data_IF_221344234355
#
_entry.id   IF_221344234355
#
_cell.length_a   1.000
_cell.length_b   1.000
_cell.length_c   1.000
_cell.angle_alpha   90.00
_cell.angle_beta   90.00
_cell.angle_gamma   90.00
#
_symmetry.space_group_name_H-M   'P 1'
#
loop_
_entity.id
_entity.type
_entity.pdbx_description
1 polymer ?
#
# COMPACT_ATOMS: atom_id res chain seq x y z
N UNK A 1 -1.80 -28.55 -4.74
CA UNK A 1 -3.03 -27.87 -3.88
C UNK A 1 -3.41 -26.96 -3.81
N UNK A 2 -2.12 -26.11 -3.67
CA UNK A 2 -2.36 -24.25 -3.76
C UNK A 2 -2.38 -23.58 -5.12
N UNK A 3 -2.20 -24.53 -5.90
CA UNK A 3 -2.24 -23.71 -7.59
C UNK A 3 -3.67 -23.63 -7.85
N UNK A 4 -4.91 -24.11 -6.91
CA UNK A 4 -6.54 -24.29 -7.51
C UNK A 4 -6.68 -23.21 -6.22
N UNK A 5 -6.55 -23.02 -5.46
CA UNK A 5 -6.95 -21.90 -4.55
C UNK A 5 -6.61 -20.73 -5.08
N UNK A 6 -5.57 -20.17 -5.74
CA UNK A 6 -5.26 -19.05 -6.01
C UNK A 6 -5.52 -18.70 -7.42
N UNK A 7 -5.75 -19.90 -8.35
CA UNK A 7 -6.87 -19.73 -9.77
C UNK A 7 -8.41 -19.48 -9.50
N UNK A 8 -8.48 -20.03 -8.37
CA UNK A 8 -10.07 -19.84 -8.33
C UNK A 8 -10.79 -18.59 -7.50
N UNK A 9 -9.47 -18.21 -6.69
CA UNK A 9 -9.12 -16.38 -6.19
C UNK A 9 -9.44 -15.96 -7.42
N UNK A 10 -8.13 -15.98 -8.65
CA UNK A 10 -8.39 -14.63 -9.56
C UNK A 10 -9.85 -14.86 -10.51
N UNK A 11 -10.39 -16.53 -10.72
CA UNK A 11 -11.49 -16.89 -11.48
C UNK A 11 -12.47 -15.58 -10.62
N UNK A 12 -13.07 -16.00 -9.29
CA UNK A 12 -13.90 -15.49 -9.01
C UNK A 12 -14.03 -13.76 -8.33
N UNK A 13 -12.62 -13.26 -8.59
CA UNK A 13 -13.28 -12.06 -7.37
C UNK A 13 -11.63 -11.48 -8.68
N UNK A 14 -11.28 -11.10 -9.52
CA UNK A 14 -10.25 -10.84 -10.60
C UNK A 14 -10.17 -8.99 -10.29
N UNK A 15 -11.16 -8.29 -9.83
CA UNK A 15 -10.99 -7.08 -9.31
C UNK A 15 -10.19 -6.89 -8.03
N UNK A 16 -10.91 -7.63 -7.06
CA UNK A 16 -10.19 -7.50 -5.63
C UNK A 16 -8.54 -8.40 -6.12
N UNK A 17 -8.09 -9.12 -6.74
CA UNK A 17 -6.86 -9.63 -7.27
C UNK A 17 -5.74 -8.25 -7.95
N UNK A 18 -6.40 -7.42 -8.72
CA UNK A 18 -6.04 -6.65 -9.41
C UNK A 18 -5.79 -5.76 -8.89
N UNK A 19 -7.07 -4.98 -7.15
CA UNK A 19 -6.36 -3.90 -6.80
C UNK A 19 -5.50 -4.14 -5.55
N UNK A 20 -5.63 -5.66 -4.94
CA UNK A 20 -4.72 -5.82 -3.70
C UNK A 20 -3.34 -5.73 -5.02
N UNK A 21 -2.99 -6.28 -6.32
CA UNK A 21 -1.52 -5.86 -6.61
C UNK A 21 -0.89 -4.77 -6.89
N UNK A 22 -2.04 -3.73 -6.92
CA UNK A 22 -2.00 -2.40 -7.25
C UNK A 22 -1.40 -1.83 -5.38
N UNK A 23 -2.36 -2.16 -4.85
CA UNK A 23 -1.88 -1.56 -3.19
C UNK A 23 -0.62 -1.98 -2.58
N UNK A 24 -0.16 -3.50 -3.36
CA UNK A 24 1.04 -3.69 -2.62
C UNK A 24 2.03 -3.44 -3.58
N UNK A 25 2.20 -2.82 -5.11
CA UNK A 25 3.26 -1.78 -5.72
C UNK A 25 3.21 -0.46 -4.95
N UNK A 26 2.11 -0.37 -4.68
CA UNK A 26 2.35 1.39 -3.74
C UNK A 26 2.91 1.03 -2.50
N UNK A 27 2.78 -0.03 -1.60
CA UNK A 27 3.51 -0.51 -0.68
C UNK A 27 4.70 -0.32 -0.73
N UNK A 28 5.20 -1.46 -1.64
CA UNK A 28 6.71 -1.37 -1.88
C UNK A 28 7.23 -0.10 -2.26
N UNK A 29 6.61 0.72 -3.36
CA UNK A 29 6.94 2.00 -3.50
C UNK A 29 7.41 3.17 -2.50
N UNK A 30 6.56 3.06 -1.21
CA UNK A 30 6.43 3.88 0.08
C UNK A 30 7.62 3.28 0.64
N UNK A 31 8.00 1.67 0.23
CA UNK A 31 9.28 0.85 0.97
C UNK A 31 9.00 0.85 2.50
N UNK A 32 7.47 0.77 2.94
CA UNK A 32 6.96 0.66 3.97
C UNK A 32 6.25 -1.21 4.46
N UNK A 33 7.41 -1.80 5.22
CA UNK A 33 7.77 -3.15 5.30
C UNK A 33 6.06 -3.55 5.72
N UNK A 34 5.55 -2.63 6.75
CA UNK A 34 4.63 -2.30 7.88
C UNK A 34 3.41 -2.97 7.12
N UNK A 35 3.25 -2.11 5.77
CA UNK A 35 2.27 -2.31 4.30
C UNK A 35 2.37 -2.96 3.79
N UNK A 36 3.51 -3.36 3.27
CA UNK A 36 3.79 -4.68 2.74
C UNK A 36 2.99 -6.37 3.63
N UNK A 37 3.65 -5.94 4.75
CA UNK A 37 3.17 -7.71 5.56
C UNK A 37 1.97 -6.93 5.56
N UNK A 38 1.33 -6.28 6.02
CA UNK A 38 -0.45 -5.50 6.12
C UNK A 38 -1.13 -6.45 5.04
N UNK A 39 -0.59 -6.17 3.68
CA UNK A 39 -1.00 -6.38 2.22
C UNK A 39 -1.24 -7.40 1.95
N UNK A 40 -0.03 -8.64 2.18
CA UNK A 40 0.09 -9.88 2.64
C UNK A 40 -0.48 -10.78 2.97
N UNK A 41 -0.88 -9.94 4.50
CA UNK A 41 -1.80 -10.77 5.43
C UNK A 41 -3.22 -10.84 4.84
N UNK A 42 -3.28 -9.73 4.41
CA UNK A 42 -4.97 -9.39 3.79
C UNK A 42 -5.50 -10.50 2.82
N UNK A 43 -4.13 -10.63 1.68
CA UNK A 43 -4.44 -11.88 0.58
C UNK A 43 -4.66 -12.97 1.16
N UNK A 44 -3.79 -13.31 1.98
CA UNK A 44 -3.61 -14.70 2.66
C UNK A 44 -4.81 -14.84 3.39
N UNK A 45 -5.72 -14.20 3.99
CA UNK A 45 -6.36 -14.18 4.87
C UNK A 45 -7.96 -14.21 3.85
N UNK A 46 -7.78 -13.62 2.85
CA UNK A 46 -8.75 -13.61 1.52
C UNK A 46 -8.80 -15.30 1.20
N UNK A 47 -7.83 -15.37 1.10
CA UNK A 47 -7.49 -16.71 0.32
C UNK A 47 -8.36 -17.55 1.38
N UNK A 48 -8.17 -17.68 2.19
CA UNK A 48 -8.34 -18.88 3.35
C UNK A 48 -10.08 -18.71 3.91
N UNK A 49 -10.48 -17.62 4.05
CA UNK A 49 -12.05 -17.12 3.95
C UNK A 49 -12.82 -17.81 2.69
N UNK A 50 -12.05 -18.09 1.23
CA UNK A 50 -12.77 -18.60 -0.07
C UNK A 50 -13.02 -19.76 0.73
N UNK A 51 -11.90 -20.28 0.82
CA UNK A 51 -12.09 -22.06 1.10
C UNK A 51 -12.85 -22.28 1.89
N UNK A 52 -13.25 -21.37 3.19
CA UNK A 52 -14.14 -21.27 4.48
C UNK A 52 -15.65 -21.60 3.55
N UNK A 53 -15.89 -20.69 2.72
CA UNK A 53 -17.48 -20.26 1.90
C UNK A 53 -18.04 -19.57 2.52
N UNK A 54 -17.59 -18.71 3.31
CA UNK A 54 -18.50 -17.88 4.41
C UNK A 54 -18.91 -16.29 3.83
N UNK A 55 -19.58 -16.32 2.60
CA UNK A 55 -19.64 -15.18 2.01
C UNK A 55 -20.20 -13.83 2.68
N UNK A 56 -20.61 -13.73 3.82
CA UNK A 56 -20.38 -12.80 4.61
C UNK A 56 -19.12 -12.12 5.47
N UNK A 57 -18.22 -13.05 5.87
CA UNK A 57 -17.08 -12.60 6.31
C UNK A 57 -16.00 -12.23 4.46
N UNK A 58 -16.23 -12.75 3.27
CA UNK A 58 -15.99 -12.11 2.36
C UNK A 58 -15.94 -11.09 2.35
N UNK A 59 -17.21 -10.25 2.15
CA UNK A 59 -17.50 -9.02 1.75
C UNK A 59 -17.04 -7.92 2.80
N UNK A 60 -17.07 -8.60 4.23
CA UNK A 60 -16.18 -7.64 4.73
C UNK A 60 -15.13 -7.55 4.60
N UNK A 61 -14.48 -8.63 4.16
CA UNK A 61 -13.26 -8.62 4.24
C UNK A 61 -12.66 -7.80 3.21
N UNK A 62 -13.10 -7.58 1.51
CA UNK A 62 -12.97 -6.69 0.60
C UNK A 62 -13.48 -5.37 1.05
N UNK A 63 -14.10 -5.66 1.89
CA UNK A 63 -14.47 -3.62 2.11
C UNK A 63 -13.30 -3.45 2.41
N UNK A 64 -12.32 -3.79 3.63
CA UNK A 64 -11.39 -3.70 4.75
C UNK A 64 -10.41 -3.49 3.21
N UNK A 65 -10.58 -4.23 2.50
CA UNK A 65 -9.22 -4.54 1.44
C UNK A 65 -9.38 -2.93 0.68
N UNK A 66 -10.53 -2.39 0.32
CA UNK A 66 -10.66 -1.46 -0.50
C UNK A 66 -10.61 -0.02 0.83
N UNK A 67 -10.35 -0.32 1.52
CA UNK A 67 -10.41 0.69 2.94
C UNK A 67 -8.29 0.95 2.80
N UNK A 68 -7.70 0.00 3.36
CA UNK A 68 -6.45 -0.41 2.97
C UNK A 68 -5.86 0.39 1.87
N UNK A 69 -6.34 0.10 0.75
CA UNK A 69 -6.45 0.26 -0.28
C UNK A 69 -5.99 2.25 -0.79
N UNK A 70 -7.55 2.42 -0.23
CA UNK A 70 -7.31 4.14 -0.11
C UNK A 70 -6.62 4.54 0.89
N UNK A 71 -6.49 4.08 2.26
CA UNK A 71 -5.10 4.55 2.83
C UNK A 71 -4.02 4.81 2.48
N UNK A 72 -3.16 3.16 1.96
CA UNK A 72 -2.27 3.54 1.28
C UNK A 72 -1.99 4.38 0.32
N UNK A 73 -2.64 4.17 -0.71
CA UNK A 73 -2.90 5.52 -1.92
C UNK A 73 -2.66 6.86 -1.08
N UNK A 74 -3.63 7.18 0.06
CA UNK A 74 -3.07 8.65 0.40
C UNK A 74 -1.85 9.01 0.89
N UNK A 75 -1.54 7.98 1.73
CA UNK A 75 0.16 8.07 2.13
C UNK A 75 0.80 8.16 0.89
N UNK A 76 1.18 7.23 -0.13
CA UNK A 76 1.68 7.69 -1.13
C UNK A 76 1.49 9.05 -1.63
N UNK A 77 0.05 9.35 -1.60
CA UNK A 77 0.13 11.14 -2.69
C UNK A 77 0.80 12.23 -1.20
N UNK A 78 0.89 11.43 -0.19
CA UNK A 78 1.68 12.49 1.18
C UNK A 78 3.24 12.39 1.05
N UNK A 79 3.46 10.97 0.62
CA UNK A 79 5.36 10.93 0.35
C UNK A 79 5.39 11.41 -1.16
N UNK A 80 5.01 11.74 -2.00
CA UNK A 80 5.16 12.42 -3.26
C UNK A 80 4.64 13.78 -3.00
N UNK A 81 4.21 14.05 -2.57
CA UNK A 81 4.05 15.99 -2.11
C UNK A 81 5.53 16.17 -0.88
N UNK A 82 5.84 15.43 0.01
CA UNK A 82 7.11 15.51 0.45
C UNK A 82 8.21 15.60 0.39
N UNK A 83 8.65 14.47 -0.78
CA UNK A 83 9.51 14.42 -2.03
C UNK A 83 9.41 15.35 -2.80
N UNK A 84 8.66 15.99 -3.65
CA UNK A 84 8.35 17.25 -4.36
C UNK A 84 8.96 18.34 -3.48
N UNK A 85 8.40 18.70 -2.34
CA UNK A 85 8.92 19.49 -1.55
C UNK A 85 10.52 19.41 -1.36
N UNK A 86 10.87 18.60 -0.83
CA UNK A 86 12.45 17.98 -0.60
C UNK A 86 13.34 18.61 -1.75
N UNK A 87 12.59 18.19 -2.85
CA UNK A 87 13.57 18.80 -4.44
C UNK A 87 13.41 20.17 -4.42
N UNK A 88 12.28 20.88 -4.10
CA UNK A 88 12.27 22.29 -4.16
C UNK A 88 13.06 23.23 -3.19
N UNK A 89 13.19 22.71 -2.07
CA UNK A 89 14.24 22.98 -0.73
C UNK A 89 15.77 22.64 -1.32
N UNK A 90 16.22 21.65 -1.64
CA UNK A 90 17.49 21.18 -2.76
C UNK A 90 17.94 21.98 -3.48
N UNK A 91 16.43 22.68 -4.75
CA UNK A 91 17.18 23.58 -5.82
C UNK A 91 17.16 25.08 -5.09
N UNK A 92 17.23 25.29 -3.69
CA UNK A 92 16.65 26.65 -3.27
C UNK A 92 15.48 27.64 -3.75
N UNK A 93 14.22 27.03 -4.36
CA UNK A 93 13.31 27.75 -4.67
C UNK A 93 12.02 27.94 -4.26
N UNK A 94 12.35 27.46 -2.71
CA UNK A 94 11.52 27.50 -2.01
C UNK A 94 12.09 27.70 -0.63
N UNK A 95 11.97 28.97 0.50
CA UNK A 95 12.79 28.96 1.89
C UNK A 95 12.67 27.53 2.35
N UNK A 96 13.77 27.31 3.23
CA UNK A 96 14.12 25.58 3.70
C UNK A 96 12.94 25.85 5.07
N UNK A 97 11.86 24.97 4.93
CA UNK A 97 10.91 24.60 5.87
C UNK A 97 11.26 23.32 6.56
N UNK A 98 11.71 22.35 6.02
CA UNK A 98 11.65 20.76 6.18
C UNK A 98 13.64 20.67 6.45
N UNK A 99 14.53 21.17 5.90
CA UNK A 99 16.03 21.71 5.77
C UNK A 99 16.71 22.30 7.12
N UNK A 100 15.88 22.81 7.69
CA UNK A 100 16.37 24.35 8.09
C UNK A 100 17.72 23.88 9.19
N UNK A 101 18.01 22.96 9.69
CA UNK A 101 19.00 22.40 10.46
C UNK A 101 20.17 21.77 9.76
N UNK A 102 20.26 21.50 8.58
CA UNK A 102 20.99 20.49 8.12
C UNK A 102 21.16 20.91 6.29
N UNK A 103 22.42 21.21 5.87
CA UNK A 103 23.02 21.45 5.00
C UNK A 103 23.12 19.88 3.94
N UNK A 104 22.65 19.23 4.68
CA UNK A 104 22.63 17.34 3.93
C UNK A 104 21.39 16.97 3.47
N UNK A 105 20.90 17.54 3.58
CA UNK A 105 19.12 17.03 3.07
C UNK A 105 18.63 15.62 3.13
N UNK A 106 18.99 15.28 4.35
CA UNK A 106 19.08 13.31 3.69
C UNK A 106 18.50 13.07 5.74
N UNK A 107 17.05 12.73 5.54
CA UNK A 107 16.32 12.22 6.67
C UNK A 107 16.38 10.75 5.91
N UNK A 108 17.04 9.94 7.03
CA UNK A 108 16.79 8.23 6.70
C UNK A 108 15.12 7.69 7.03
N UNK A 109 14.45 8.46 6.83
CA UNK A 109 13.10 7.55 7.19
C UNK A 109 12.18 8.67 6.79
N UNK A 110 10.94 8.27 5.88
CA UNK A 110 9.57 8.58 5.92
C UNK A 110 9.08 8.46 6.32
N UNK A 111 8.90 8.24 7.52
CA UNK A 111 7.89 7.68 8.21
C UNK A 111 7.57 8.95 9.75
#
# INVERSE_FOLDING_TARGET
MMDVSLAVFITQAPLLFIAALFVLAFAVMLKSVKAILLELLLVVVMIGIQITAMPMLYTIIGAVQVLVGLYILYRFFKALNYNYQLILEKTHQTPLNITDHGQNGSRQSFL
#
